data_IF_574078174440
#
_entry.id   IF_574078174440
#
_cell.length_a   1.000
_cell.length_b   1.000
_cell.length_c   1.000
_cell.angle_alpha   90.00
_cell.angle_beta   90.00
_cell.angle_gamma   90.00
#
_symmetry.space_group_name_H-M   'P 1'
#
loop_
_entity.id
_entity.type
_entity.pdbx_description
1 polymer ?
#
# COMPACT_ATOMS: atom_id res chain seq x y z
N UNK A 1 -16.04 -3.76 20.74
CA UNK A 1 -17.04 -4.50 19.02
C UNK A 1 -16.11 -5.26 18.67
N UNK A 2 -16.52 -6.40 17.95
CA UNK A 2 -16.40 -7.53 17.63
C UNK A 2 -16.04 -7.10 15.68
N UNK A 3 -15.09 -7.12 15.02
CA UNK A 3 -14.65 -6.89 13.97
C UNK A 3 -13.83 -8.04 13.30
N UNK A 4 -14.36 -8.67 12.14
CA UNK A 4 -14.04 -9.31 11.45
C UNK A 4 -13.58 -8.89 9.68
N UNK A 5 -12.36 -9.35 9.65
CA UNK A 5 -11.78 -9.11 8.36
C UNK A 5 -11.78 -10.28 7.35
N UNK A 6 -12.36 -10.04 6.41
CA UNK A 6 -12.29 -11.57 5.07
C UNK A 6 -11.15 -11.22 4.49
N UNK A 7 -10.46 -11.69 4.55
CA UNK A 7 -9.27 -11.84 3.52
C UNK A 7 -8.72 -13.04 2.86
N UNK A 8 -8.82 -12.80 1.55
CA UNK A 8 -7.89 -14.16 0.47
C UNK A 8 -6.52 -14.58 1.05
N UNK A 9 -5.89 -15.33 0.43
CA UNK A 9 -4.85 -15.87 1.12
C UNK A 9 -3.68 -14.34 1.64
N UNK A 10 -3.28 -14.42 2.87
CA UNK A 10 -2.06 -13.36 3.28
C UNK A 10 -0.95 -13.52 3.17
N UNK A 11 -0.77 -13.56 1.53
CA UNK A 11 0.39 -13.30 0.93
C UNK A 11 1.28 -12.23 1.70
N UNK A 12 2.53 -12.41 1.25
CA UNK A 12 3.78 -11.34 1.28
C UNK A 12 3.03 -9.92 0.29
N UNK A 13 2.61 -9.03 0.98
CA UNK A 13 1.56 -7.90 0.12
C UNK A 13 1.70 -6.51 0.75
N UNK A 14 1.18 -5.23 0.21
CA UNK A 14 1.25 -4.18 1.04
C UNK A 14 -0.78 -4.80 1.16
N UNK A 15 -1.75 -4.70 0.46
CA UNK A 15 -2.48 -5.10 1.06
C UNK A 15 -3.30 -5.83 2.29
N UNK A 16 -2.58 -7.42 2.55
CA UNK A 16 -2.85 -8.30 3.27
C UNK A 16 -1.59 -6.99 4.71
N UNK A 17 -0.77 -6.60 4.68
CA UNK A 17 0.64 -5.64 5.39
C UNK A 17 -0.78 -4.61 6.00
N UNK A 18 -1.78 -3.80 5.30
CA UNK A 18 -2.62 -2.93 6.19
C UNK A 18 -3.29 -3.63 6.79
N UNK A 19 -4.20 -4.64 6.36
CA UNK A 19 -5.20 -5.38 6.95
C UNK A 19 -4.65 -5.28 8.61
N UNK A 20 -3.57 -6.50 8.55
CA UNK A 20 -2.75 -6.51 9.83
C UNK A 20 -2.54 -5.66 10.44
N UNK A 21 -1.83 -4.48 9.93
CA UNK A 21 -1.76 -3.18 10.57
C UNK A 21 -3.23 -2.62 11.23
N UNK A 22 -4.01 -2.66 10.63
CA UNK A 22 -5.16 -2.03 11.10
C UNK A 22 -5.82 -3.12 12.57
N UNK A 23 -5.80 -4.14 12.20
CA UNK A 23 -6.36 -4.97 13.00
C UNK A 23 -5.66 -5.10 14.28
N UNK A 24 -4.46 -4.54 14.32
CA UNK A 24 -3.64 -4.26 15.58
C UNK A 24 -3.85 -2.56 16.06
N UNK A 25 -4.19 -2.17 16.03
CA UNK A 25 -4.47 -0.55 16.04
C UNK A 25 -5.83 -0.88 16.67
N UNK A 26 -7.17 -1.78 15.88
CA UNK A 26 -8.07 -1.92 16.50
C UNK A 26 -8.47 -2.70 17.87
N UNK A 27 -7.40 -3.94 17.88
CA UNK A 27 -6.88 -4.82 18.98
C UNK A 27 -6.42 -3.16 20.21
N UNK A 28 -5.47 -2.59 19.86
CA UNK A 28 -4.90 -1.54 20.79
C UNK A 28 -6.71 -0.73 21.75
N UNK A 29 -7.42 -0.26 20.70
CA UNK A 29 -8.69 0.67 21.10
C UNK A 29 -9.50 -0.65 22.29
N UNK A 30 -9.44 -1.59 22.06
CA UNK A 30 -9.85 -2.80 23.35
C UNK A 30 -11.25 -3.47 22.04
N UNK A 31 -11.07 -3.74 21.29
CA UNK A 31 -11.78 -4.44 19.97
C UNK A 31 -11.15 -5.57 19.78
N UNK A 32 -12.51 -6.86 19.67
CA UNK A 32 -12.10 -8.19 19.32
C UNK A 32 -12.18 -8.09 17.72
N UNK A 33 -11.09 -8.54 17.46
CA UNK A 33 -10.83 -8.65 15.96
C UNK A 33 -10.47 -10.19 15.48
N UNK A 34 -10.70 -10.57 14.85
CA UNK A 34 -10.18 -11.58 13.45
C UNK A 34 -9.86 -11.23 12.49
N UNK A 35 -8.76 -11.72 11.78
CA UNK A 35 -8.57 -12.21 10.00
C UNK A 35 -8.87 -13.63 9.82
N UNK A 36 -9.82 -13.43 9.35
CA UNK A 36 -10.33 -14.85 8.33
C UNK A 36 -9.95 -14.89 7.10
N UNK A 37 -8.61 -15.50 6.59
CA UNK A 37 -8.18 -15.64 5.74
C UNK A 37 -7.77 -17.18 5.12
N UNK A 38 -7.32 -17.20 3.51
CA UNK A 38 -7.42 -18.52 2.97
C UNK A 38 -5.92 -19.29 3.27
N UNK A 39 -6.37 -20.46 3.74
CA UNK A 39 -4.26 -21.34 4.24
C UNK A 39 -4.02 -20.50 5.28
N UNK A 40 -2.97 -20.90 5.69
CA UNK A 40 -2.25 -20.76 6.73
C UNK A 40 -1.98 -19.53 7.44
N UNK A 41 -1.66 -19.01 8.74
CA UNK A 41 -1.23 -18.20 8.84
C UNK A 41 0.18 -17.08 8.47
N UNK A 42 0.01 -16.17 8.02
CA UNK A 42 1.40 -15.50 7.66
C UNK A 42 3.04 -15.66 8.55
N UNK A 43 3.33 -16.25 7.89
CA UNK A 43 4.96 -16.21 8.42
C UNK A 43 5.62 -15.05 8.62
N UNK A 44 5.36 -14.20 7.49
CA UNK A 44 6.40 -12.76 7.30
C UNK A 44 5.86 -11.58 8.30
N UNK A 45 4.50 -11.60 8.79
CA UNK A 45 4.38 -10.65 10.17
C UNK A 45 4.54 -11.71 11.33
N UNK A 46 4.54 -10.54 12.12
CA UNK A 46 3.83 -11.42 13.62
C UNK A 46 2.82 -11.35 14.12
N UNK A 47 1.82 -11.73 14.40
CA UNK A 47 0.44 -11.91 14.66
C UNK A 47 0.11 -11.47 15.85
N UNK A 48 0.71 -12.17 17.16
CA UNK A 48 1.23 -11.85 18.69
C UNK A 48 1.36 -10.40 18.97
N UNK A 49 2.69 -9.88 18.57
CA UNK A 49 2.31 -8.39 19.11
C UNK A 49 1.09 -7.42 18.43
N UNK A 50 0.61 -7.98 17.71
CA UNK A 50 -0.42 -7.32 17.22
C UNK A 50 -1.98 -7.57 18.29
N UNK A 51 -1.69 -8.57 18.88
CA UNK A 51 -3.30 -9.29 19.62
C UNK A 51 -3.77 -9.82 18.69
N UNK A 52 -3.90 -10.34 17.11
CA UNK A 52 -4.60 -10.58 16.36
C UNK A 52 -4.60 -12.09 16.11
N UNK A 53 -6.20 -12.18 16.40
CA UNK A 53 -6.70 -14.13 15.80
C UNK A 53 -6.75 -13.80 14.37
N UNK A 54 -5.93 -14.87 13.89
CA UNK A 54 -6.25 -15.34 12.34
C UNK A 54 -6.42 -17.05 12.36
N UNK A 55 -7.67 -17.07 11.08
CA UNK A 55 -8.49 -18.22 11.35
C UNK A 55 -8.68 -18.46 10.07
N UNK A 56 -7.87 -20.04 9.76
CA UNK A 56 -7.94 -20.63 8.43
C UNK A 56 -9.30 -20.42 8.14
N UNK A 57 -10.15 -20.13 7.03
CA UNK A 57 -11.21 -20.45 6.41
C UNK A 57 -11.42 -21.79 5.47
N UNK A 58 -9.85 -22.41 4.99
CA UNK A 58 -10.56 -23.42 4.28
C UNK A 58 -10.24 -24.54 5.17
N UNK A 59 -9.90 -24.80 6.47
CA UNK A 59 -9.75 -26.11 7.13
C UNK A 59 -10.85 -26.54 7.73
N UNK A 60 -12.27 -25.61 8.02
CA UNK A 60 -13.58 -25.81 8.75
C UNK A 60 -14.25 -24.89 8.25
N UNK A 61 -15.80 -24.36 7.91
CA UNK A 61 -16.61 -23.20 7.99
C UNK A 61 -16.43 -22.42 9.35
N UNK A 62 -15.61 -21.56 9.68
CA UNK A 62 -15.27 -21.35 11.15
C UNK A 62 -16.88 -21.12 11.55
N UNK A 63 -17.28 -21.32 12.79
CA UNK A 63 -18.30 -21.09 13.76
C UNK A 63 -18.01 -19.82 14.77
N UNK A 64 -17.90 -18.80 13.86
CA UNK A 64 -17.58 -17.79 14.30
C UNK A 64 -18.78 -16.95 15.20
N UNK A 65 -19.05 -16.15 16.24
CA UNK A 65 -20.11 -15.41 16.99
C UNK A 65 -20.54 -14.77 15.79
N UNK A 66 -21.62 -14.04 16.25
CA UNK A 66 -22.14 -12.68 15.44
C UNK A 66 -20.93 -11.52 15.48
N UNK A 67 -20.85 -11.06 14.20
CA UNK A 67 -19.87 -9.59 14.59
C UNK A 67 -20.86 -8.20 14.51
N UNK A 68 -20.22 -7.31 15.46
CA UNK A 68 -20.56 -6.20 14.90
C UNK A 68 -20.16 -5.35 13.90
N UNK A 69 -19.16 -5.98 12.82
CA UNK A 69 -18.95 -5.82 11.55
C UNK A 69 -17.73 -6.65 10.79
N UNK A 70 -18.31 -6.63 9.56
CA UNK A 70 -17.03 -8.03 8.86
C UNK A 70 -17.23 -6.77 7.75
N UNK A 71 -15.81 -6.97 7.53
CA UNK A 71 -14.92 -6.05 6.49
C UNK A 71 -14.63 -7.19 5.67
N UNK A 72 -14.86 -6.80 4.21
CA UNK A 72 -14.30 -7.63 2.88
C UNK A 72 -12.99 -6.44 2.25
N UNK A 73 -12.21 -7.06 1.57
CA UNK A 73 -10.82 -6.61 1.68
C UNK A 73 -10.62 -6.52 0.23
N UNK A 74 -11.12 -7.07 -0.81
CA UNK A 74 -11.16 -7.80 -1.85
C UNK A 74 -12.66 -7.71 -2.99
N UNK A 75 -12.43 -7.83 -4.08
CA UNK A 75 -13.49 -7.76 -4.77
C UNK A 75 -14.11 -9.41 -4.60
N UNK A 76 -13.42 -10.57 -4.60
CA UNK A 76 -13.88 -12.01 -4.22
C UNK A 76 -14.07 -12.37 -3.16
N UNK A 77 -13.82 -11.35 -1.56
CA UNK A 77 -14.15 -11.62 -0.63
C UNK A 77 -15.08 -10.62 -0.28
N UNK A 78 -15.91 -9.98 -0.90
CA UNK A 78 -17.22 -9.42 -1.22
C UNK A 78 -18.19 -10.20 -0.72
N UNK A 79 -18.70 -11.05 -1.88
CA UNK A 79 -19.65 -12.00 -2.00
C UNK A 79 -19.18 -13.30 -0.65
N UNK A 80 -18.45 -13.67 -0.81
CA UNK A 80 -17.92 -14.76 0.47
C UNK A 80 -17.80 -14.06 1.80
N UNK A 81 -17.44 -12.51 1.79
CA UNK A 81 -18.11 -12.21 3.13
C UNK A 81 -19.82 -11.73 3.94
N UNK A 82 -20.49 -11.66 2.45
CA UNK A 82 -21.53 -11.42 2.66
C UNK A 82 -22.69 -13.07 2.62
N UNK A 83 -21.92 -14.01 1.94
CA UNK A 83 -22.42 -15.69 2.72
C UNK A 83 -21.92 -16.05 3.51
N UNK A 84 -21.19 -15.20 4.34
CA UNK A 84 -20.94 -16.26 6.31
C UNK A 84 -21.56 -15.22 6.93
N UNK A 85 -23.09 -14.41 6.39
CA UNK A 85 -23.85 -13.98 7.37
C UNK A 85 -23.56 -13.88 8.43
N UNK A 86 -22.32 -13.06 8.92
CA UNK A 86 -21.95 -13.37 10.65
C UNK A 86 -22.31 -12.05 10.95
N UNK A 87 -22.36 -10.73 10.15
CA UNK A 87 -22.98 -9.29 10.85
C UNK A 87 -22.99 -7.82 9.93
N UNK A 88 -23.12 -7.03 9.95
CA UNK A 88 -23.07 -6.02 9.03
C UNK A 88 -21.54 -5.77 8.04
N UNK A 89 -21.89 -6.13 7.09
CA UNK A 89 -20.65 -6.19 6.00
C UNK A 89 -20.54 -4.38 5.21
N UNK A 90 -19.04 -4.58 5.17
CA UNK A 90 -18.36 -3.43 4.89
C UNK A 90 -17.10 -3.50 3.80
N UNK A 91 -16.82 -2.98 2.82
CA UNK A 91 -16.06 -3.13 1.75
C UNK A 91 -14.54 -2.22 1.96
N UNK A 92 -13.13 -3.01 2.32
CA UNK A 92 -12.45 -2.28 2.60
C UNK A 92 -11.13 -1.63 1.33
N UNK A 93 -11.82 -0.90 0.70
CA UNK A 93 -11.25 -0.33 -1.06
C UNK A 93 -9.71 -0.22 -0.48
N UNK A 94 -8.57 -0.84 -1.30
CA UNK A 94 -7.36 -0.67 -1.00
C UNK A 94 -6.78 -0.30 -2.57
N UNK A 95 -7.50 -0.34 -3.42
CA UNK A 95 -7.14 -0.10 -5.32
C UNK A 95 -8.43 -0.88 -5.90
N UNK A 96 -8.59 -0.38 -6.94
CA UNK A 96 -9.96 -0.61 -7.81
C UNK A 96 -8.90 -1.85 -8.69
N UNK A 97 -9.63 -3.02 -8.32
CA UNK A 97 -8.90 -4.14 -8.84
C UNK A 97 -9.80 -4.22 -10.74
N UNK A 98 -10.36 -3.58 -11.02
CA UNK A 98 -10.89 -3.54 -12.60
C UNK A 98 -9.73 -2.44 -13.20
N UNK A 99 -8.82 -1.74 -12.76
CA UNK A 99 -7.93 -1.19 -13.57
C UNK A 99 -6.28 -2.30 -13.43
N UNK A 100 -6.58 -3.50 -12.58
CA UNK A 100 -5.75 -4.94 -13.09
C UNK A 100 -5.45 -5.59 -14.25
N UNK A 101 -4.50 -5.49 -15.19
CA UNK A 101 -4.55 -5.99 -16.29
C UNK A 101 -4.98 -7.23 -16.41
N UNK A 102 -4.49 -8.33 -15.25
CA UNK A 102 -4.78 -9.67 -15.77
C UNK A 102 -6.20 -10.05 -15.12
N UNK A 103 -6.74 -9.16 -14.42
CA UNK A 103 -8.36 -9.16 -14.05
C UNK A 103 -9.56 -8.50 -15.23
N UNK A 104 -8.76 -7.92 -16.19
CA UNK A 104 -9.98 -7.65 -17.23
C UNK A 104 -10.74 -8.35 -17.65
N UNK A 105 -10.76 -10.14 -17.53
CA UNK A 105 -11.45 -10.88 -17.94
C UNK A 105 -12.49 -10.86 -17.05
N UNK A 106 -12.41 -10.63 -16.22
CA UNK A 106 -14.07 -10.96 -14.35
C UNK A 106 -14.14 -9.23 -14.35
N UNK A 107 -13.88 -8.23 -15.34
CA UNK A 107 -14.51 -6.62 -15.12
C UNK A 107 -15.48 -6.90 -14.49
N UNK A 108 -16.44 -7.57 -15.63
CA UNK A 108 -17.94 -7.26 -15.39
C UNK A 108 -18.69 -8.03 -13.72
N UNK A 109 -18.00 -8.93 -13.68
CA UNK A 109 -18.09 -9.36 -12.05
C UNK A 109 -17.33 -8.38 -11.31
N UNK A 110 -16.66 -7.29 -11.26
CA UNK A 110 -16.09 -6.93 -10.63
C UNK A 110 -16.80 -5.71 -10.39
N UNK A 111 -17.26 -5.56 -11.45
CA UNK A 111 -18.08 -3.91 -11.79
C UNK A 111 -19.58 -4.55 -11.03
N UNK A 112 -20.31 -5.82 -10.85
CA UNK A 112 -21.64 -5.75 -10.45
C UNK A 112 -21.07 -5.47 -8.98
N UNK A 113 -19.74 -6.32 -8.04
CA UNK A 113 -19.96 -6.41 -7.13
C UNK A 113 -19.55 -5.12 -6.51
N UNK A 114 -19.10 -4.17 -7.40
CA UNK A 114 -18.75 -3.02 -6.75
C UNK A 114 -20.18 -2.10 -6.75
N UNK A 115 -20.86 -2.60 -7.61
CA UNK A 115 -22.09 -1.83 -7.29
C UNK A 115 -23.22 -1.96 -6.33
N UNK A 116 -22.81 -2.85 -5.23
CA UNK A 116 -23.60 -3.28 -4.14
C UNK A 116 -23.56 -2.07 -3.40
N UNK A 117 -24.65 -2.11 -2.70
CA UNK A 117 -24.95 -0.85 -1.64
C UNK A 117 -24.14 -0.85 -0.17
N UNK A 118 -22.52 -1.29 -0.22
CA UNK A 118 -22.03 -1.73 0.86
C UNK A 118 -20.93 -0.47 0.87
N UNK A 119 -21.13 -0.02 2.35
CA UNK A 119 -20.23 1.26 2.79
C UNK A 119 -19.06 0.88 3.05
N UNK A 120 -18.25 1.88 2.31
CA UNK A 120 -16.56 1.34 2.11
C UNK A 120 -15.88 1.93 3.21
N UNK A 121 -14.78 1.81 3.80
CA UNK A 121 -13.58 2.23 4.17
C UNK A 121 -12.14 2.43 2.56
N UNK A 122 -12.04 3.46 2.74
CA UNK A 122 -10.68 3.17 1.64
C UNK A 122 -9.67 3.96 1.69
N UNK A 123 -7.89 3.40 1.27
CA UNK A 123 -7.29 3.76 1.99
C UNK A 123 -6.76 5.08 1.49
N UNK A 124 -7.62 6.02 1.15
CA UNK A 124 -6.84 7.49 0.67
C UNK A 124 -8.25 8.05 -0.10
N UNK A 125 -8.02 9.53 -0.24
CA UNK A 125 -9.20 10.05 -0.49
C UNK A 125 -9.77 10.36 -2.28
N UNK A 126 -8.95 9.70 -2.78
CA UNK A 126 -9.31 9.46 -4.25
C UNK A 126 -10.08 8.28 -4.42
N UNK A 127 -10.03 7.28 -3.60
CA UNK A 127 -10.84 5.80 -3.91
C UNK A 127 -12.02 6.53 -2.96
N UNK A 128 -12.09 7.07 -2.31
CA UNK A 128 -13.58 7.45 -1.42
C UNK A 128 -14.43 8.09 -2.68
N UNK A 129 -13.85 9.18 -3.52
CA UNK A 129 -14.35 9.63 -4.66
C UNK A 129 -14.32 9.16 -6.04
N UNK A 130 -13.35 8.05 -6.23
CA UNK A 130 -14.11 7.01 -6.99
C UNK A 130 -15.32 6.22 -6.51
N UNK A 131 -15.23 5.73 -6.12
CA UNK A 131 -16.30 4.79 -5.44
C UNK A 131 -17.45 5.64 -5.46
N UNK A 132 -17.61 6.79 -5.01
CA UNK A 132 -19.02 7.92 -5.14
C UNK A 132 -19.44 7.86 -6.14
N UNK A 133 -18.55 8.74 -7.28
CA UNK A 133 -18.33 9.06 -8.26
C UNK A 133 -19.27 7.62 -9.93
N UNK A 134 -18.47 6.79 -9.25
CA UNK A 134 -18.56 5.62 -10.12
C UNK A 134 -19.56 4.88 -9.84
N UNK A 135 -19.72 4.61 -8.81
CA UNK A 135 -20.50 3.24 -7.96
C UNK A 135 -21.79 3.88 -7.00
N UNK A 136 -22.05 5.35 -6.97
CA UNK A 136 -22.50 5.78 -5.55
C UNK A 136 -22.63 5.46 -4.48
N UNK A 137 -21.44 5.21 -3.92
CA UNK A 137 -21.18 4.06 -2.72
C UNK A 137 -20.67 5.06 -1.51
N UNK A 138 -20.81 5.15 -0.62
CA UNK A 138 -20.35 6.28 0.55
C UNK A 138 -19.64 5.55 1.36
N UNK A 139 -18.16 6.36 1.54
CA UNK A 139 -17.10 5.59 2.22
C UNK A 139 -16.23 6.86 2.89
N UNK A 140 -15.34 5.93 3.99
CA UNK A 140 -14.61 7.01 4.77
C UNK A 140 -13.32 6.46 4.69
N UNK A 141 -12.05 7.57 4.83
CA UNK A 141 -10.71 6.92 4.59
C UNK A 141 -10.27 6.58 6.03
N UNK A 142 -9.49 5.26 5.56
CA UNK A 142 -8.71 4.65 6.83
C UNK A 142 -7.95 4.51 6.23
N UNK A 143 -6.83 5.21 6.10
CA UNK A 143 -5.61 5.33 5.62
C UNK A 143 -4.18 4.51 6.03
N UNK A 144 -3.85 3.80 5.46
CA UNK A 144 -2.27 2.93 5.77
C UNK A 144 -1.82 3.21 7.08
N UNK A 145 -1.58 2.39 8.14
CA UNK A 145 -0.59 2.53 9.09
C UNK A 145 0.61 2.10 8.85
N UNK A 146 1.70 3.23 8.89
CA UNK A 146 3.26 2.82 8.63
C UNK A 146 3.90 2.15 9.64
N UNK A 147 4.10 0.57 8.95
CA UNK A 147 5.16 -0.22 10.05
C UNK A 147 6.16 0.66 11.25
N UNK A 148 6.31 0.67 12.43
CA UNK A 148 7.34 1.00 13.03
C UNK A 148 8.83 0.86 12.84
N UNK A 149 8.88 -0.14 12.26
CA UNK A 149 9.94 -0.62 11.43
C UNK A 149 10.67 0.00 10.51
N UNK A 150 9.98 1.04 10.05
CA UNK A 150 10.66 1.89 9.00
C UNK A 150 10.72 3.34 10.24
N UNK A 151 12.25 3.77 10.51
CA UNK A 151 12.88 4.43 11.06
C UNK A 151 14.09 5.08 9.97
N UNK A 152 14.31 6.39 9.98
CA UNK A 152 15.04 7.38 9.71
C UNK A 152 16.76 6.98 10.42
N UNK A 153 17.77 6.84 9.52
CA UNK A 153 19.54 6.65 10.15
C UNK A 153 19.65 8.15 9.67
N UNK A 154 20.63 8.25 10.64
CA UNK A 154 21.03 10.21 10.77
C UNK A 154 22.30 10.05 9.22
N UNK A 155 22.25 10.92 8.30
CA UNK A 155 22.55 10.80 7.21
C UNK A 155 22.69 12.72 6.74
N UNK A 156 24.11 13.21 6.17
CA UNK A 156 24.27 14.62 5.77
C UNK A 156 24.04 14.46 4.43
N UNK A 157 24.22 13.74 3.79
CA UNK A 157 23.52 13.98 2.02
C UNK A 157 23.64 12.54 1.36
N UNK A 158 23.41 12.37 0.21
CA UNK A 158 23.17 11.28 -0.84
C UNK A 158 25.09 11.15 -0.47
N UNK A 159 25.57 9.62 -1.18
CA UNK A 159 26.69 8.87 -1.46
C UNK A 159 26.92 9.43 -2.63
N UNK A 160 28.23 9.17 -2.88
CA UNK A 160 28.99 9.62 -4.25
C UNK A 160 28.49 8.85 -5.78
N UNK A 161 28.06 7.26 -4.98
CA UNK A 161 27.51 6.67 -5.67
C UNK A 161 25.99 6.69 -5.05
N UNK A 162 24.88 7.13 -5.50
CA UNK A 162 24.09 6.98 -5.01
C UNK A 162 22.98 5.71 -5.26
N UNK A 163 22.50 4.75 -3.55
CA UNK A 163 21.52 4.09 -4.16
C UNK A 163 20.36 4.08 -4.52
N UNK A 164 19.50 3.76 -5.45
CA UNK A 164 18.08 3.79 -5.52
C UNK A 164 17.16 2.45 -5.42
N UNK A 165 16.27 2.94 -4.69
CA UNK A 165 15.44 1.51 -4.22
C UNK A 165 14.39 1.61 -5.96
N UNK A 166 13.92 0.44 -6.22
CA UNK A 166 12.82 0.24 -7.30
C UNK A 166 12.26 -0.85 -6.50
N UNK A 167 11.04 -0.67 -6.02
CA UNK A 167 9.93 -1.88 -5.75
C UNK A 167 8.60 -2.03 -6.96
N UNK A 168 8.53 -3.59 -6.73
CA UNK A 168 6.92 -3.84 -7.27
C UNK A 168 7.46 -5.00 -8.44
N UNK A 169 7.04 -5.37 -9.36
CA UNK A 169 6.36 -6.76 -9.72
C UNK A 169 7.11 -5.83 -11.23
N UNK A 170 8.14 -6.57 -12.09
CA UNK A 170 8.68 -5.40 -13.32
C UNK A 170 7.32 -5.98 -14.29
N UNK A 171 6.84 -7.09 -14.31
CA UNK A 171 5.85 -7.98 -14.71
C UNK A 171 3.87 -7.12 -15.09
N UNK A 172 4.13 -6.44 -13.75
CA UNK A 172 2.78 -5.22 -13.42
C UNK A 172 2.57 -4.17 -14.05
N UNK A 173 1.88 -4.66 -15.05
CA UNK A 173 1.94 -2.69 -15.94
C UNK A 173 1.36 -1.67 -14.83
N UNK A 174 0.61 -1.88 -13.97
CA UNK A 174 0.21 -0.79 -12.69
C UNK A 174 1.65 -0.33 -11.87
N UNK A 175 2.69 -1.01 -11.92
CA UNK A 175 3.73 -0.49 -11.47
C UNK A 175 5.07 -0.26 -12.28
N UNK A 176 4.85 -0.25 -13.46
CA UNK A 176 5.76 0.36 -14.22
C UNK A 176 7.13 0.36 -14.20
N UNK A 177 7.65 -0.20 -13.36
CA UNK A 177 8.84 -0.80 -13.29
C UNK A 177 10.10 -0.47 -14.33
N UNK A 178 9.39 -0.88 -15.87
CA UNK A 178 11.07 -0.44 -16.44
C UNK A 178 11.11 1.06 -16.53
N UNK A 179 10.11 2.25 -16.68
CA UNK A 179 9.96 3.40 -16.52
C UNK A 179 10.94 3.53 -15.26
N UNK A 180 11.14 3.13 -14.51
CA UNK A 180 12.13 3.60 -12.99
C UNK A 180 13.62 3.36 -13.76
N UNK A 181 13.95 2.03 -14.28
CA UNK A 181 14.70 1.63 -14.55
C UNK A 181 15.90 1.89 -16.00
N UNK A 182 14.79 2.46 -16.71
CA UNK A 182 15.40 3.72 -17.69
C UNK A 182 15.94 4.68 -17.11
N UNK A 183 14.53 5.37 -16.56
CA UNK A 183 15.59 6.44 -15.72
C UNK A 183 16.94 6.25 -14.79
N UNK A 184 16.78 5.19 -14.29
CA UNK A 184 18.55 4.98 -13.84
C UNK A 184 19.33 4.74 -14.49
N UNK A 185 19.06 4.10 -16.12
CA UNK A 185 20.33 4.24 -16.89
C UNK A 185 20.31 5.68 -17.76
N UNK A 186 19.38 6.57 -17.84
CA UNK A 186 19.78 8.18 -18.05
C UNK A 186 20.30 8.78 -16.89
N UNK A 187 20.42 8.36 -15.80
CA UNK A 187 21.27 8.86 -14.88
C UNK A 187 23.27 8.21 -14.62
N UNK A 188 22.93 7.27 -15.50
CA UNK A 188 24.30 6.56 -15.83
C UNK A 188 25.09 6.92 -16.83
N UNK A 189 24.22 7.00 -17.95
CA UNK A 189 24.58 8.07 -19.12
C UNK A 189 24.90 9.78 -18.96
N UNK A 190 24.31 10.21 -17.92
CA UNK A 190 25.19 11.34 -17.29
C UNK A 190 25.93 11.51 -16.37
N UNK A 191 27.01 10.37 -16.58
CA UNK A 191 28.13 10.41 -15.57
C UNK A 191 27.79 10.19 -13.80
N UNK A 192 26.36 10.21 -13.40
CA UNK A 192 26.16 9.34 -12.00
C UNK A 192 25.99 8.16 -12.19
N UNK A 193 27.18 7.69 -11.21
CA UNK A 193 26.87 6.32 -10.83
C UNK A 193 26.45 5.36 -9.93
N UNK A 194 24.77 5.85 -10.02
CA UNK A 194 23.80 4.91 -9.47
C UNK A 194 23.81 3.55 -9.38
N UNK A 195 23.72 2.86 -8.22
CA UNK A 195 23.35 1.72 -8.10
C UNK A 195 21.82 1.32 -7.93
N UNK A 196 21.28 0.05 -8.22
CA UNK A 196 19.90 0.25 -8.07
C UNK A 196 19.75 -1.25 -7.12
N UNK A 197 18.52 -1.28 -5.81
CA UNK A 197 18.43 -1.73 -5.13
C UNK A 197 17.14 -1.78 -5.51
N UNK A 198 16.51 -3.48 -6.18
CA UNK A 198 14.98 -3.77 -6.69
C UNK A 198 14.99 -4.49 -5.50
N UNK A 199 13.55 -4.84 -5.43
CA UNK A 199 12.75 -5.93 -4.37
C UNK A 199 11.26 -6.03 -5.24
N UNK A 200 11.07 -7.14 -5.33
CA UNK A 200 10.18 -7.75 -5.68
C UNK A 200 9.36 -9.19 -5.27
N UNK A 201 7.87 -9.38 -4.70
CA UNK A 201 8.30 -11.04 -4.85
C UNK A 201 8.18 -12.01 -5.66
N UNK A 202 8.09 -11.72 -7.01
CA UNK A 202 8.64 -12.60 -8.21
C UNK A 202 10.17 -12.46 -8.34
N UNK A 203 10.76 -13.76 -8.87
CA UNK A 203 12.56 -14.00 -9.41
C UNK A 203 12.68 -12.61 -10.60
N UNK A 204 13.78 -12.43 -10.60
CA UNK A 204 14.69 -11.49 -11.63
C UNK A 204 14.49 -11.93 -12.90
N UNK A 205 14.01 -11.18 -13.66
CA UNK A 205 13.22 -12.13 -14.54
C UNK A 205 14.43 -11.50 -16.13
N UNK A 206 14.61 -12.63 -17.21
CA UNK A 206 15.63 -11.80 -17.87
C UNK A 206 15.24 -11.05 -18.77
N UNK A 207 13.96 -10.34 -19.32
CA UNK A 207 13.45 -9.37 -19.81
C UNK A 207 13.94 -7.97 -18.47
N UNK A 208 13.45 -7.94 -17.09
CA UNK A 208 14.61 -7.02 -16.58
C UNK A 208 15.71 -6.57 -16.48
N UNK A 209 16.51 -8.08 -16.45
CA UNK A 209 18.03 -7.97 -16.63
C UNK A 209 18.52 -7.35 -17.96
N UNK A 210 17.93 -7.69 -18.77
CA UNK A 210 18.50 -7.06 -20.25
C UNK A 210 17.91 -5.53 -19.70
N UNK A 211 16.99 -5.05 -19.50
CA UNK A 211 16.87 -3.60 -19.20
C UNK A 211 18.02 -3.01 -18.66
N UNK A 212 17.82 -3.66 -17.49
CA UNK A 212 19.10 -3.20 -16.36
C UNK A 212 18.91 -4.24 -15.32
N UNK A 213 20.60 -4.79 -15.37
CA UNK A 213 20.39 -5.71 -13.85
C UNK A 213 20.77 -5.08 -12.75
N UNK A 214 20.12 -5.12 -12.11
CA UNK A 214 20.62 -4.33 -10.74
C UNK A 214 21.38 -5.10 -9.72
N UNK A 215 22.24 -4.12 -8.99
CA UNK A 215 23.33 -4.37 -8.17
C UNK A 215 23.03 -5.38 -6.93
N UNK A 216 21.57 -4.87 -6.68
CA UNK A 216 21.33 -5.71 -5.57
C UNK A 216 19.48 -6.49 -5.90
N UNK A 217 19.20 -7.28 -5.70
CA UNK A 217 17.95 -8.07 -5.66
C UNK A 217 17.64 -8.57 -4.53
N UNK A 218 16.23 -7.89 -3.95
CA UNK A 218 16.05 -9.09 -2.69
C UNK A 218 14.19 -9.62 -3.36
N UNK A 219 14.19 -10.86 -3.21
CA UNK A 219 13.21 -11.33 -3.52
C UNK A 219 12.56 -11.78 -2.25
N UNK A 220 11.13 -11.56 -2.22
CA UNK A 220 10.15 -12.20 -1.25
C UNK A 220 10.48 -11.67 0.12
N UNK A 221 11.34 -10.45 0.44
CA UNK A 221 11.91 -10.34 1.77
C UNK A 221 10.79 -9.40 2.76
N UNK A 222 11.14 -10.53 3.67
CA UNK A 222 9.95 -9.81 5.02
C UNK A 222 10.25 -8.16 5.04
N UNK A 223 9.09 -7.31 5.79
CA UNK A 223 9.34 -6.50 6.04
C UNK A 223 10.81 -5.64 6.73
N UNK A 224 10.87 -6.30 7.79
CA UNK A 224 12.23 -6.15 8.79
C UNK A 224 13.50 -5.68 7.61
N UNK A 225 13.36 -6.91 6.48
CA UNK A 225 14.63 -6.92 5.74
C UNK A 225 14.83 -5.71 4.75
N UNK A 226 13.01 -5.27 4.31
CA UNK A 226 13.33 -4.41 3.62
C UNK A 226 13.35 -2.52 4.33
N UNK A 227 12.92 -3.08 5.17
CA UNK A 227 13.22 -1.68 6.28
C UNK A 227 14.82 -1.12 6.49
N UNK A 228 15.37 -2.42 6.73
CA UNK A 228 17.18 -2.07 6.61
C UNK A 228 17.77 -1.69 5.24
N UNK A 229 17.18 -2.48 4.28
CA UNK A 229 17.45 -1.82 2.55
C UNK A 229 17.28 -0.25 2.54
N UNK A 230 16.11 -0.29 2.90
CA UNK A 230 15.51 1.55 2.69
C UNK A 230 16.30 2.38 3.28
N UNK A 231 16.97 2.24 4.56
CA UNK A 231 17.76 2.81 5.59
C UNK A 231 19.10 4.06 4.76
N UNK A 232 19.74 1.98 3.96
CA UNK A 232 20.53 2.64 3.07
C UNK A 232 20.39 2.97 1.20
N UNK A 233 19.45 3.54 1.11
CA UNK A 233 19.15 3.90 0.06
C UNK A 233 19.12 5.56 -0.51
N UNK A 234 19.28 6.35 -1.38
CA UNK A 234 19.38 7.63 -1.15
C UNK A 234 18.38 8.26 -2.06
N UNK A 235 17.90 7.56 -3.07
CA UNK A 235 16.67 8.15 -3.48
C UNK A 235 15.28 6.83 -3.59
N UNK A 236 13.87 6.88 -3.69
CA UNK A 236 13.48 5.48 -4.21
C UNK A 236 12.59 5.99 -5.30
N UNK A 237 12.50 5.20 -6.65
CA UNK A 237 11.71 5.58 -8.27
C UNK A 237 10.53 4.71 -7.33
N UNK A 238 8.86 5.64 -7.41
CA UNK A 238 7.93 4.94 -7.83
C UNK A 238 6.98 5.21 -9.18
N UNK A 239 7.41 4.60 -10.09
CA UNK A 239 6.74 4.85 -11.31
C UNK A 239 5.38 4.56 -11.80
N UNK A 240 4.66 3.91 -10.75
CA UNK A 240 3.80 2.92 -10.61
C UNK A 240 2.69 4.41 -11.85
N UNK A 241 1.21 3.39 -12.32
CA UNK A 241 0.33 4.10 -12.94
C UNK A 241 -0.97 4.39 -12.11
N UNK A 242 -1.84 4.92 -13.22
CA UNK A 242 -3.11 5.68 -12.37
C UNK A 242 -3.81 4.32 -10.82
N UNK A 243 -3.72 3.27 -11.44
CA UNK A 243 -4.13 1.62 -10.84
C UNK A 243 -3.35 1.07 -9.55
N UNK A 244 -2.55 2.27 -9.01
CA UNK A 244 -1.88 1.70 -7.94
C UNK A 244 -2.72 2.73 -7.06
N UNK A 245 -3.22 1.98 -5.83
CA UNK A 245 -4.17 1.85 -4.63
C UNK A 245 -3.69 3.30 -4.00
N UNK A 246 -2.13 2.91 -3.22
CA UNK A 246 -1.72 3.72 -2.31
C UNK A 246 -0.73 4.25 -3.18
N UNK A 247 0.23 2.92 -2.66
CA UNK A 247 2.03 3.57 -3.25
C UNK A 247 2.96 3.09 -1.26
N UNK A 248 2.38 1.91 -1.09
CA UNK A 248 3.30 2.03 0.58
C UNK A 248 4.76 1.84 0.49
N UNK A 249 5.19 1.46 -0.39
CA UNK A 249 6.88 1.35 -0.22
C UNK A 249 7.38 3.15 -0.52
N UNK A 250 6.38 4.50 -0.97
CA UNK A 250 6.93 5.31 -1.47
C UNK A 250 7.13 5.58 0.12
N UNK A 251 6.02 5.71 0.80
CA UNK A 251 5.87 5.90 2.21
C UNK A 251 6.57 5.40 2.98
N UNK A 252 6.87 4.03 2.92
CA UNK A 252 7.92 3.64 3.56
C UNK A 252 9.66 3.74 3.00
N UNK A 253 10.09 4.14 2.45
CA UNK A 253 11.35 4.94 1.87
C UNK A 253 11.36 6.22 2.63
N UNK A 254 10.34 6.97 2.71
CA UNK A 254 10.32 8.59 3.15
C UNK A 254 10.26 8.07 4.89
N UNK A 255 9.91 7.44 5.17
CA UNK A 255 9.54 6.99 6.37
C UNK A 255 11.26 6.58 6.98
N UNK A 256 12.04 5.62 5.96
CA UNK A 256 13.55 5.27 6.00
C UNK A 256 14.35 5.97 6.13
N UNK A 257 13.84 7.51 5.95
CA UNK A 257 14.64 8.94 5.30
C UNK A 257 15.14 8.66 3.78
N UNK A 258 14.88 7.97 2.73
CA UNK A 258 14.77 7.95 1.40
C UNK A 258 14.25 9.11 1.32
N UNK A 259 14.71 10.34 0.45
CA UNK A 259 13.93 11.03 -0.17
C UNK A 259 12.88 10.17 -1.90
N UNK A 260 12.29 10.68 -2.83
CA UNK A 260 11.66 9.56 -3.37
C UNK A 260 11.18 10.73 -4.89
N UNK A 261 11.39 10.08 -5.78
CA UNK A 261 10.28 11.06 -7.31
C UNK A 261 9.76 9.64 -7.30
N UNK A 262 8.62 10.16 -7.55
CA UNK A 262 7.19 9.25 -8.33
C UNK A 262 6.60 9.86 -9.00
N UNK A 263 5.55 8.98 -9.81
CA UNK A 263 4.51 9.43 -11.05
C UNK A 263 3.20 10.18 -10.24
N UNK A 264 3.08 11.20 -10.86
CA UNK A 264 2.09 11.99 -10.43
C UNK A 264 0.20 11.04 -11.13
N UNK A 265 0.05 10.55 -10.28
CA UNK A 265 -1.01 9.59 -10.33
C UNK A 265 -1.74 10.22 -9.35
N UNK A 266 -3.78 9.77 -9.10
CA UNK A 266 -4.05 10.44 -8.07
C UNK A 266 -3.89 10.17 -6.57
N UNK A 267 -3.33 8.51 -6.23
CA UNK A 267 -2.95 8.19 -5.34
C UNK A 267 -1.77 9.28 -4.34
N UNK A 268 -1.10 9.25 -5.27
CA UNK A 268 0.27 9.66 -5.03
C UNK A 268 0.17 11.61 -4.97
N UNK A 269 -1.06 12.03 -5.98
CA UNK A 269 -1.59 13.58 -5.44
C UNK A 269 -1.98 13.40 -4.28
N UNK A 270 -3.23 12.80 -4.02
CA UNK A 270 -4.01 12.57 -2.29
C UNK A 270 -3.32 12.45 -1.33
N UNK A 271 -2.44 11.38 -1.51
CA UNK A 271 -0.79 11.12 -0.16
C UNK A 271 -0.03 12.41 0.25
N UNK A 272 0.10 13.41 -0.84
CA UNK A 272 0.94 14.80 -0.72
C UNK A 272 0.38 15.96 -0.39
N UNK A 273 -1.23 15.60 -0.59
CA UNK A 273 -1.76 17.34 -0.55
C UNK A 273 -1.65 18.41 0.37
N UNK A 274 -1.03 17.81 1.60
CA UNK A 274 -0.70 19.02 2.66
C UNK A 274 0.65 18.86 3.07
N UNK A 275 1.51 18.02 2.42
CA UNK A 275 3.47 18.34 2.26
C UNK A 275 3.29 18.04 1.04
N UNK A 276 3.21 19.54 -0.14
CA UNK A 276 3.73 19.89 -1.23
C UNK A 276 5.26 19.91 -1.04
N UNK A 277 5.70 18.92 -2.09
CA UNK A 277 7.71 18.88 -2.28
C UNK A 277 8.01 17.97 -1.92
N UNK A 278 7.09 17.00 -0.23
CA UNK A 278 7.81 15.70 -0.08
C UNK A 278 8.40 14.62 -0.71
N UNK A 279 7.93 14.87 -2.34
CA UNK A 279 8.43 13.81 -3.54
C UNK A 279 8.04 14.62 -4.40
N UNK A 280 8.96 14.57 -5.43
CA UNK A 280 8.64 14.93 -6.69
C UNK A 280 8.02 14.29 -7.40
N UNK A 281 7.07 14.99 -7.63
CA UNK A 281 6.04 14.35 -8.89
C UNK A 281 6.38 14.47 -10.60
N UNK A 282 5.99 13.24 -11.24
CA UNK A 282 7.13 13.50 -12.54
C UNK A 282 5.84 13.01 -13.22
N UNK A 283 5.50 13.54 -14.52
CA UNK A 283 4.66 12.31 -15.31
C UNK A 283 4.74 10.93 -15.43
N UNK A 284 3.42 10.69 -15.46
CA UNK A 284 3.47 8.50 -15.57
C UNK A 284 4.30 7.91 -17.00
N UNK A 285 5.07 7.29 -16.82
CA UNK A 285 6.13 6.28 -18.02
C UNK A 285 6.90 7.33 -18.29
N UNK A 286 7.74 8.58 -18.08
CA UNK A 286 8.50 9.52 -18.10
C UNK A 286 9.73 9.27 -17.67
N UNK A 287 10.81 8.77 -17.95
CA UNK A 287 11.75 8.13 -17.53
C UNK A 287 13.00 9.43 -17.73
N UNK A 288 13.03 10.41 -18.95
CA UNK A 288 13.55 11.21 -18.62
C UNK A 288 13.25 12.39 -17.52
N UNK A 289 12.28 12.76 -17.16
CA UNK A 289 11.96 13.39 -16.15
C UNK A 289 11.80 12.76 -14.67
N UNK A 290 11.87 11.66 -14.97
CA UNK A 290 12.56 10.46 -13.50
C UNK A 290 14.05 11.06 -13.40
N UNK A 291 14.78 11.14 -14.35
CA UNK A 291 16.51 11.25 -14.36
C UNK A 291 16.83 12.35 -13.86
N UNK A 292 15.82 13.23 -14.49
CA UNK A 292 16.02 14.72 -14.26
C UNK A 292 15.59 15.20 -12.67
N UNK A 293 15.23 14.58 -12.85
CA UNK A 293 14.40 15.05 -10.81
C UNK A 293 15.52 14.73 -10.10
N UNK A 294 15.55 13.12 -10.21
CA UNK A 294 16.59 12.57 -9.69
C UNK A 294 17.97 13.57 -9.42
N UNK A 295 18.46 13.74 -10.45
CA UNK A 295 19.64 14.62 -10.66
C UNK A 295 19.88 15.62 -9.69
N UNK A 296 18.61 16.72 -9.82
CA UNK A 296 18.37 18.13 -8.90
C UNK A 296 18.73 17.34 -7.69
N UNK A 297 17.60 16.33 -6.95
CA UNK A 297 18.00 16.12 -5.68
C UNK A 297 19.20 15.49 -5.32
N UNK A 298 20.08 14.32 -5.98
CA UNK A 298 21.42 14.02 -5.83
C UNK A 298 22.43 15.23 -5.95
N UNK A 299 22.31 16.31 -6.46
CA UNK A 299 23.45 16.82 -6.97
C UNK A 299 23.70 18.30 -6.08
N UNK A 300 22.94 18.20 -5.21
CA UNK A 300 23.18 19.62 -3.75
C UNK A 300 22.61 18.80 -2.66
N UNK A 301 23.79 18.49 -1.68
CA UNK A 301 23.66 17.92 -0.02
C UNK A 301 22.44 18.54 0.75
N UNK A 302 22.27 19.68 0.64
CA UNK A 302 21.21 20.86 1.14
C UNK A 302 19.71 20.51 0.33
N UNK A 303 19.81 20.24 -0.97
CA UNK A 303 18.39 19.80 -2.15
C UNK A 303 17.67 18.44 -1.24
N UNK A 304 18.61 17.61 -1.08
CA UNK A 304 18.43 16.48 -0.87
C UNK A 304 17.91 16.23 0.41
N UNK A 305 18.92 16.92 1.82
CA UNK A 305 17.78 17.03 3.48
C UNK A 305 17.07 17.67 3.27
N UNK A 306 16.66 18.27 2.64
CA UNK A 306 15.50 19.33 2.50
C UNK A 306 14.21 18.31 2.32
N UNK A 307 14.69 17.80 0.90
CA UNK A 307 13.23 17.05 0.75
C UNK A 307 13.12 15.76 1.83
N UNK A 308 14.68 14.66 2.25
CA UNK A 308 14.27 14.09 3.29
C UNK A 308 13.66 14.65 4.23
N UNK A 309 13.65 15.87 4.52
CA UNK A 309 13.08 16.65 6.62
C UNK A 309 11.61 16.33 5.73
N UNK A 310 11.16 17.34 4.49
CA UNK A 310 9.82 16.86 4.23
C UNK A 310 9.48 15.98 4.02
N UNK A 311 9.93 14.38 3.09
CA UNK A 311 9.22 13.12 3.18
C UNK A 311 9.02 12.71 4.92
N UNK A 312 10.03 13.12 5.58
CA UNK A 312 9.67 12.78 6.91
C UNK A 312 8.33 13.04 7.68
N UNK A 313 8.47 14.09 7.48
CA UNK A 313 7.18 15.06 7.90
C UNK A 313 5.89 14.73 7.31
N UNK A 314 6.17 14.35 6.22
CA UNK A 314 4.76 13.52 5.07
C UNK A 314 4.15 12.48 5.85
N UNK A 315 5.56 11.32 5.88
CA UNK A 315 5.42 10.00 6.47
C UNK A 315 4.70 10.07 8.13
N UNK A 316 5.25 10.91 9.00
CA UNK A 316 5.07 11.18 10.05
C UNK A 316 3.43 10.79 10.44
N UNK A 317 2.30 11.21 9.36
CA UNK A 317 1.10 11.47 9.34
C UNK A 317 0.72 10.20 9.07
N UNK A 318 1.57 9.01 8.85
CA UNK A 318 0.65 7.77 8.88
C UNK A 318 1.29 6.88 9.66
N UNK A 319 1.99 7.65 11.06
CA UNK A 319 2.18 7.04 11.72
C UNK A 319 1.57 6.13 12.74
N UNK A 320 0.92 5.12 13.54
CA UNK A 320 0.22 4.78 14.03
C UNK A 320 -0.25 5.42 15.39
N UNK A 321 0.00 6.62 15.18
CA UNK A 321 -0.42 7.27 16.34
C UNK A 321 -1.19 8.42 15.51
N UNK A 322 -0.97 8.81 15.14
CA UNK A 322 -1.57 9.33 13.72
C UNK A 322 -2.63 9.10 13.03
N UNK A 323 -2.81 7.60 12.56
CA UNK A 323 -3.24 6.50 11.77
C UNK A 323 -4.83 6.76 12.81
N UNK A 324 -4.59 5.84 14.14
CA UNK A 324 -5.23 5.27 15.04
C UNK A 324 -6.65 5.97 15.03
N UNK A 325 -6.65 6.77 15.60
CA UNK A 325 -7.80 8.08 15.24
C UNK A 325 -8.49 8.17 14.56
N UNK A 326 -7.91 8.37 13.02
CA UNK A 326 -8.75 8.39 11.88
C UNK A 326 -9.35 6.95 11.78
N UNK A 327 -8.48 5.91 11.83
CA UNK A 327 -9.08 4.47 11.71
C UNK A 327 -10.09 4.34 12.39
N UNK A 328 -10.49 4.87 13.83
CA UNK A 328 -11.27 4.80 14.63
C UNK A 328 -12.56 5.05 14.32
N UNK A 329 -12.78 6.45 13.40
CA UNK A 329 -13.84 7.53 13.64
C UNK A 329 -14.12 6.43 12.24
N UNK A 330 -13.44 5.90 11.42
CA UNK A 330 -14.00 5.51 9.87
C UNK A 330 -14.79 4.13 10.24
N UNK A 331 -14.02 2.86 11.10
CA UNK A 331 -14.44 2.18 11.33
C UNK A 331 -16.10 2.38 12.51
N UNK A 332 -16.11 3.32 12.91
CA UNK A 332 -17.83 3.18 13.51
C UNK A 332 -18.54 4.09 13.06
N UNK A 333 -18.03 4.89 11.81
CA UNK A 333 -18.71 5.38 10.86
C UNK A 333 -19.42 4.31 9.93
N UNK A 334 -18.61 3.61 9.33
CA UNK A 334 -19.00 2.58 8.35
C UNK A 334 -19.74 1.08 9.23
N UNK A 335 -19.49 1.32 10.42
CA UNK A 335 -20.09 0.31 10.45
C UNK A 335 -21.67 0.72 11.11
N UNK A 336 -22.11 1.91 11.76
CA UNK A 336 -23.42 2.56 11.72
C UNK A 336 -24.06 2.44 10.31
N UNK A 337 -23.18 2.95 9.24
CA UNK A 337 -24.00 2.84 7.70
C UNK A 337 -24.36 1.65 7.29
N UNK A 338 -23.17 0.64 7.84
CA UNK A 338 -23.55 -1.37 7.70
C UNK A 338 -24.88 -1.58 8.47
N UNK A 339 -24.94 -1.66 9.43
CA UNK A 339 -26.32 -1.59 9.81
C UNK A 339 -27.42 -0.85 9.56
N UNK A 340 -27.44 0.18 8.86
CA UNK A 340 -29.02 1.01 8.32
C UNK A 340 -28.78 -0.38 6.26
N UNK A 341 -28.10 -0.88 6.19
CA UNK A 341 -27.78 -1.17 4.71
C UNK A 341 -28.36 -2.62 5.35
N UNK A 342 -27.98 -3.12 6.22
CA UNK A 342 -28.39 -4.52 6.30
C UNK A 342 -29.65 -4.98 7.06
N UNK A 343 -30.57 -4.08 6.58
CA UNK A 343 -32.70 -4.66 7.51
C UNK A 343 -32.72 -5.09 8.18
N UNK A 344 -33.45 -4.87 9.52
CA UNK A 344 -33.54 -6.24 10.03
C UNK A 344 -33.03 -7.56 9.49
N UNK A 345 -32.85 -9.11 10.17
CA UNK A 345 -32.64 -9.86 9.43
C UNK A 345 -33.88 -10.70 9.76
N UNK A 346 -35.18 -10.80 8.82
CA UNK A 346 -36.16 -11.35 8.80
C UNK A 346 -35.70 -12.71 8.99
#
# INVERSE_FOLDING_TARGET
>A
VRVTYVLGRPELGGGPKVVFLHAGLLRQRGDEVIVLGEGPAPDWIRLGPLGVTYVDSTLQRPRLPSQDLVVATWWTTLPLARGLALGPLAHFCQGYEGDLAHLRPSLAEIEAVYSWPVPALAVSSHLVDFLRERFGREGRVAPPSLDPLFRPVWRLGPRRRPWIAVPGIFEAEVKDVPTSLRAVRRLREAGIGARVLRFSILPLSAAERALLSPERYLQGVSPPGIARALRRCDLLFLSSRAGEGFGLPLLEALAAGAPAVASRIPSTVAMFEKTPGAVALMPPGDDQAFAEAARALLAVPAVWRRARKLGLQAASEYRPEAVAPRLYEAVDWVRERALQTHGPAV
#
